data_IF_628096190782
#
_entry.id   IF_628096190782
#
_cell.length_a   1.000
_cell.length_b   1.000
_cell.length_c   1.000
_cell.angle_alpha   90.00
_cell.angle_beta   90.00
_cell.angle_gamma   90.00
#
_symmetry.space_group_name_H-M   'P 1'
#
loop_
_entity.id
_entity.type
_entity.pdbx_description
1 polymer ?
#
# COMPACT_ATOMS: atom_id res chain seq x y z
N UNK A 1 -27.64 -1.50 -22.36
CA UNK A 1 -26.30 -1.27 -23.60
C UNK A 1 -26.18 0.30 -23.77
N UNK A 2 -26.32 1.06 -23.80
CA UNK A 2 -25.61 2.58 -24.24
C UNK A 2 -24.46 2.36 -23.09
N UNK A 3 -25.18 2.68 -21.72
CA UNK A 3 -24.30 2.46 -20.51
C UNK A 3 -23.17 1.51 -20.49
N UNK A 4 -23.23 0.34 -20.98
CA UNK A 4 -22.23 -0.51 -20.92
C UNK A 4 -21.23 -0.51 -21.71
N UNK A 5 -21.97 0.33 -23.25
CA UNK A 5 -20.58 0.74 -23.99
C UNK A 5 -20.23 1.90 -23.85
N UNK A 6 -20.40 3.12 -23.03
CA UNK A 6 -19.64 4.25 -22.50
C UNK A 6 -18.54 3.93 -21.02
N UNK A 7 -19.07 2.44 -20.56
CA UNK A 7 -18.22 2.11 -19.35
C UNK A 7 -17.10 1.63 -20.08
N UNK A 8 -17.35 0.30 -20.96
CA UNK A 8 -16.15 -0.08 -21.81
C UNK A 8 -14.99 1.04 -22.44
N UNK A 9 -15.83 2.02 -22.78
CA UNK A 9 -15.02 3.10 -23.77
C UNK A 9 -14.00 3.94 -22.42
N UNK A 10 -14.51 4.22 -21.38
CA UNK A 10 -14.02 5.10 -20.00
C UNK A 10 -12.91 3.74 -19.63
N UNK A 11 -13.08 2.64 -19.28
CA UNK A 11 -12.06 1.50 -19.07
C UNK A 11 -11.07 1.33 -20.35
N UNK A 12 -11.44 1.14 -21.35
CA UNK A 12 -10.42 1.61 -22.51
C UNK A 12 -9.47 2.72 -22.61
N UNK A 13 -9.78 3.82 -22.47
CA UNK A 13 -9.12 5.21 -22.16
C UNK A 13 -8.01 5.22 -21.07
N UNK A 14 -8.50 4.70 -19.92
CA UNK A 14 -7.97 4.32 -18.64
C UNK A 14 -6.71 3.63 -19.17
N UNK A 15 -7.09 2.38 -20.17
CA UNK A 15 -6.19 0.79 -20.38
C UNK A 15 -5.15 2.17 -21.07
N UNK A 16 -5.60 2.59 -22.07
CA UNK A 16 -4.30 3.27 -23.11
C UNK A 16 -3.45 4.23 -22.32
N UNK A 17 -4.15 5.06 -21.47
CA UNK A 17 -3.39 5.91 -20.70
C UNK A 17 -2.38 5.37 -19.87
N UNK A 18 -2.92 4.21 -19.41
CA UNK A 18 -1.53 3.35 -17.82
C UNK A 18 -0.18 2.79 -19.54
N UNK A 19 -0.67 2.36 -20.59
CA UNK A 19 -0.08 1.46 -21.10
C UNK A 19 0.86 2.43 -21.72
N UNK A 20 0.18 3.82 -22.62
CA UNK A 20 1.08 4.96 -22.15
C UNK A 20 2.70 5.61 -21.93
N UNK A 21 1.48 5.31 -20.49
CA UNK A 21 2.51 6.44 -19.28
C UNK A 21 3.66 5.21 -19.20
N UNK A 22 3.56 3.66 -19.22
CA UNK A 22 4.31 2.62 -18.94
C UNK A 22 5.45 2.63 -20.41
N UNK A 23 4.83 2.76 -21.30
CA UNK A 23 5.79 2.88 -22.29
C UNK A 23 6.54 4.04 -22.24
N UNK A 24 5.97 5.12 -22.10
CA UNK A 24 7.04 6.71 -22.67
C UNK A 24 7.83 6.71 -20.70
N UNK A 25 7.63 6.28 -19.89
CA UNK A 25 8.91 6.37 -18.58
C UNK A 25 9.33 5.11 -18.08
N UNK A 26 9.93 4.19 -19.41
CA UNK A 26 10.67 2.96 -19.56
C UNK A 26 11.51 2.36 -18.13
N UNK A 27 12.04 3.53 -17.57
CA UNK A 27 13.24 3.31 -16.68
C UNK A 27 13.16 4.33 -15.60
N UNK A 28 13.07 4.12 -14.46
CA UNK A 28 13.90 3.11 -13.91
C UNK A 28 12.20 2.24 -14.20
N UNK A 29 12.31 0.58 -13.82
CA UNK A 29 11.10 -0.17 -13.98
C UNK A 29 10.34 0.11 -12.64
N UNK A 30 10.88 0.33 -11.43
CA UNK A 30 9.74 0.08 -10.06
C UNK A 30 9.98 1.26 -9.63
N UNK A 31 8.85 2.28 -9.26
CA UNK A 31 8.83 3.68 -9.16
C UNK A 31 7.64 3.88 -8.40
N UNK A 32 7.31 5.01 -6.98
CA UNK A 32 5.81 4.82 -7.21
C UNK A 32 4.96 5.31 -7.83
N UNK A 33 5.58 5.97 -9.19
CA UNK A 33 4.69 6.20 -10.38
C UNK A 33 3.86 4.95 -10.68
N UNK A 34 4.91 3.90 -11.29
CA UNK A 34 4.55 2.93 -11.91
C UNK A 34 3.81 2.03 -10.53
N UNK A 35 3.80 2.21 -9.29
CA UNK A 35 2.94 1.59 -8.58
C UNK A 35 1.31 2.09 -8.57
N UNK A 36 1.69 3.53 -8.38
CA UNK A 36 0.02 4.14 -8.67
C UNK A 36 -0.38 3.81 -10.28
N UNK A 37 0.16 3.59 -11.07
CA UNK A 37 -0.16 2.99 -12.46
C UNK A 37 -1.34 1.77 -12.40
N UNK A 38 -0.16 0.54 -11.66
CA UNK A 38 -0.52 -1.15 -11.40
C UNK A 38 -1.84 -0.41 -10.82
N UNK A 39 -1.93 0.01 -9.88
CA UNK A 39 -3.32 -0.11 -8.76
C UNK A 39 -4.33 0.39 -9.28
N UNK A 40 -4.01 1.65 -9.62
CA UNK A 40 -5.10 2.54 -10.97
C UNK A 40 -5.85 1.77 -11.71
N UNK A 41 -4.64 1.19 -12.82
CA UNK A 41 -4.70 0.20 -13.59
C UNK A 41 -6.23 -0.65 -13.00
N UNK A 42 -6.22 -1.55 -12.32
CA UNK A 42 -6.40 -2.55 -11.62
C UNK A 42 -7.90 -2.10 -11.31
N UNK A 43 -8.17 -1.10 -10.59
CA UNK A 43 -9.05 -0.53 -9.76
C UNK A 43 -10.37 0.26 -11.02
N UNK A 44 -9.67 1.14 -11.85
CA UNK A 44 -10.18 1.81 -13.16
C UNK A 44 -10.24 1.37 -14.41
N UNK A 45 -9.74 -0.01 -15.19
CA UNK A 45 -9.83 -0.60 -16.37
C UNK A 45 -10.25 -1.79 -15.67
N UNK A 46 -9.81 -2.87 -15.44
CA UNK A 46 -9.84 -4.04 -15.19
C UNK A 46 -11.22 -4.33 -13.97
N UNK A 47 -11.25 -3.92 -13.26
CA UNK A 47 -12.56 -3.75 -12.11
C UNK A 47 -13.48 -3.73 -12.89
N UNK A 48 -13.77 -2.42 -13.70
CA UNK A 48 -15.33 -1.98 -14.32
C UNK A 48 -15.41 -3.28 -15.19
N UNK A 49 -14.65 -3.80 -16.16
CA UNK A 49 -14.67 -4.46 -17.33
C UNK A 49 -15.01 -5.93 -16.62
N UNK A 50 -14.85 -6.66 -15.41
CA UNK A 50 -14.95 -7.30 -14.66
C UNK A 50 -16.57 -7.34 -14.53
N UNK A 51 -16.93 -6.56 -13.43
CA UNK A 51 -17.87 -5.73 -13.03
C UNK A 51 -19.10 -6.19 -14.04
N UNK A 52 -18.89 -5.34 -15.19
CA UNK A 52 -19.76 -5.48 -15.92
C UNK A 52 -20.30 -6.78 -16.93
N UNK A 53 -18.87 -7.41 -17.10
CA UNK A 53 -19.21 -9.14 -17.39
C UNK A 53 -20.03 -9.52 -16.19
N UNK A 54 -19.66 -9.71 -14.88
CA UNK A 54 -19.77 -10.47 -14.43
C UNK A 54 -21.72 -9.19 -13.74
N UNK A 55 -21.95 -9.05 -14.41
CA UNK A 55 -23.82 -8.32 -14.74
C UNK A 55 -23.64 -6.96 -13.58
N UNK A 56 -23.12 -6.35 -13.70
CA UNK A 56 -23.01 -4.76 -13.06
C UNK A 56 -22.74 -4.49 -11.42
N UNK A 57 -22.22 -5.76 -10.97
CA UNK A 57 -21.83 -5.43 -9.79
C UNK A 57 -21.18 -4.44 -9.23
N UNK A 58 -21.70 -3.42 -8.59
CA UNK A 58 -21.60 -2.08 -8.12
C UNK A 58 -21.76 -2.33 -6.29
N UNK A 59 -19.82 -2.21 -5.52
CA UNK A 59 -20.66 -2.33 -3.67
C UNK A 59 -21.05 -1.34 -3.36
N UNK A 60 -21.24 -0.26 -3.68
CA UNK A 60 -21.96 0.32 -3.01
C UNK A 60 -22.81 1.38 -3.84
N UNK A 61 -23.96 1.28 -3.73
CA UNK A 61 -25.40 1.42 -4.40
C UNK A 61 -25.92 2.67 -3.69
N UNK A 62 -25.62 3.88 -4.66
CA UNK A 62 -26.71 4.73 -3.87
C UNK A 62 -27.28 5.49 -5.21
N UNK A 63 -28.14 6.48 -4.85
CA UNK A 63 -28.93 7.40 -5.86
C UNK A 63 -28.76 6.89 -6.90
N UNK A 64 -28.68 7.16 -8.04
CA UNK A 64 -28.55 6.49 -9.72
C UNK A 64 -27.69 6.67 -9.85
N UNK A 65 -26.95 5.15 -9.59
CA UNK A 65 -25.70 4.78 -9.23
C UNK A 65 -24.64 4.70 -10.45
N UNK A 66 -25.46 4.18 -11.76
CA UNK A 66 -24.82 4.06 -12.84
C UNK A 66 -24.40 5.30 -13.15
N UNK A 67 -25.17 6.67 -13.50
CA UNK A 67 -25.02 7.56 -13.90
C UNK A 67 -23.86 8.19 -12.98
N UNK A 68 -24.14 8.52 -11.98
CA UNK A 68 -22.61 8.37 -10.74
C UNK A 68 -21.82 7.91 -11.31
N UNK A 69 -21.59 6.18 -11.19
CA UNK A 69 -20.50 5.96 -11.34
C UNK A 69 -19.80 6.72 -12.82
N UNK A 70 -20.39 6.21 -13.67
CA UNK A 70 -19.66 6.61 -14.83
C UNK A 70 -18.85 7.89 -15.33
N UNK A 71 -19.53 8.75 -14.53
CA UNK A 71 -19.20 10.16 -14.69
C UNK A 71 -18.13 10.36 -13.55
N UNK A 72 -18.44 9.28 -12.04
CA UNK A 72 -16.93 9.24 -11.89
C UNK A 72 -16.09 8.88 -11.92
N UNK A 73 -16.02 7.62 -12.70
CA UNK A 73 -14.90 6.78 -13.57
C UNK A 73 -14.27 7.70 -14.92
N UNK A 74 -14.64 9.23 -15.23
CA UNK A 74 -14.58 10.21 -16.56
C UNK A 74 -13.90 11.66 -15.27
N UNK A 75 -14.28 11.54 -14.22
CA UNK A 75 -13.30 12.45 -13.44
C UNK A 75 -12.27 11.50 -12.88
N UNK A 76 -12.25 10.51 -12.61
CA UNK A 76 -11.08 9.81 -12.18
C UNK A 76 -10.31 10.01 -13.38
N UNK A 77 -10.22 9.51 -14.62
CA UNK A 77 -8.98 9.47 -15.94
C UNK A 77 -8.98 10.93 -16.15
N UNK A 78 -9.82 11.74 -15.68
CA UNK A 78 -9.06 13.70 -15.94
C UNK A 78 -8.09 13.62 -14.89
N UNK A 79 -8.72 13.53 -13.89
CA UNK A 79 -7.51 13.09 -12.16
C UNK A 79 -6.02 12.41 -12.90
N UNK A 80 -6.45 11.20 -13.60
CA UNK A 80 -5.29 10.46 -14.00
C UNK A 80 -4.52 11.34 -14.98
N UNK A 81 -5.48 11.65 -15.81
CA UNK A 81 -4.31 12.17 -17.15
C UNK A 81 -3.52 13.75 -16.49
N UNK A 82 -3.56 14.29 -15.94
CA UNK A 82 -3.08 15.43 -14.82
C UNK A 82 -2.24 15.07 -13.85
N UNK A 83 -2.25 13.68 -13.29
CA UNK A 83 -1.54 12.96 -12.99
C UNK A 83 -0.42 12.63 -13.31
N UNK A 84 -0.42 11.80 -14.76
CA UNK A 84 0.66 11.54 -15.89
C UNK A 84 1.29 12.88 -16.25
N UNK A 85 0.42 13.93 -16.74
CA UNK A 85 1.21 14.86 -17.37
C UNK A 85 1.71 16.04 -16.62
N UNK A 86 1.60 16.06 -15.17
CA UNK A 86 2.67 16.29 -13.95
C UNK A 86 3.65 15.76 -13.33
N UNK A 87 3.64 14.31 -13.41
CA UNK A 87 4.50 13.29 -13.13
C UNK A 87 5.62 13.51 -14.38
N UNK A 88 4.93 13.28 -15.90
CA UNK A 88 6.14 13.87 -17.29
C UNK A 88 6.53 15.29 -17.79
N UNK A 89 6.03 16.52 -17.18
CA UNK A 89 6.49 17.42 -17.23
C UNK A 89 7.76 17.47 -16.14
N UNK A 90 8.23 17.15 -14.88
CA UNK A 90 8.86 17.01 -13.54
C UNK A 90 9.88 15.91 -14.16
N UNK A 91 9.40 14.67 -14.14
CA UNK A 91 10.34 13.22 -14.30
C UNK A 91 11.81 13.77 -15.63
N UNK A 92 12.57 13.33 -14.49
CA UNK A 92 14.07 13.32 -15.77
C UNK A 92 14.72 12.36 -14.79
N UNK A 93 14.79 11.06 -15.98
CA UNK A 93 15.29 9.85 -15.41
C UNK A 93 17.17 10.31 -15.15
N UNK A 94 17.40 9.60 -13.91
CA UNK A 94 19.17 10.20 -13.73
C UNK A 94 20.05 9.67 -14.64
N UNK A 95 20.91 10.04 -15.43
CA UNK A 95 21.51 9.88 -16.26
C UNK A 95 22.81 8.91 -16.06
N UNK A 96 22.50 8.73 -14.74
CA UNK A 96 23.55 7.50 -13.50
C UNK A 96 22.87 6.85 -12.86
N UNK A 97 22.55 5.69 -12.93
CA UNK A 97 22.40 5.35 -11.82
C UNK A 97 23.57 4.72 -10.93
N UNK A 98 23.82 5.76 -9.44
CA UNK A 98 24.51 6.16 -8.15
C UNK A 98 24.72 4.35 -7.91
N UNK A 99 25.70 3.71 -7.62
CA UNK A 99 26.52 2.92 -7.12
C UNK A 99 25.66 2.45 -5.46
N UNK A 100 25.14 1.38 -4.97
CA UNK A 100 24.70 1.77 -3.76
C UNK A 100 25.69 0.96 -3.05
N UNK A 101 25.31 2.03 -1.65
CA UNK A 101 26.10 1.61 -0.47
C UNK A 101 24.93 1.09 0.39
N UNK A 102 25.22 -0.08 0.92
CA UNK A 102 24.87 -0.65 2.01
C UNK A 102 25.05 -0.53 3.60
N UNK A 103 24.68 0.11 4.39
CA UNK A 103 25.21 0.58 5.64
C UNK A 103 25.09 -0.63 6.45
N UNK A 104 26.36 -1.07 7.00
CA UNK A 104 26.78 -2.10 7.94
C UNK A 104 25.46 -2.46 9.43
N UNK A 105 24.71 -1.42 9.65
CA UNK A 105 23.39 -1.09 10.36
C UNK A 105 22.43 -2.23 9.98
N UNK A 106 22.29 -2.50 8.48
CA UNK A 106 20.85 -3.08 7.60
C UNK A 106 20.76 -4.37 8.50
N UNK A 107 22.42 -5.03 8.72
CA UNK A 107 22.23 -6.78 9.09
C UNK A 107 21.55 -6.80 10.72
N UNK A 108 22.05 -5.90 11.28
CA UNK A 108 21.42 -5.35 13.13
C UNK A 108 19.64 -4.63 12.87
N UNK A 109 19.84 -3.97 11.99
CA UNK A 109 18.25 -3.55 11.89
C UNK A 109 17.23 -4.97 11.69
N UNK A 110 17.55 -5.63 10.58
CA UNK A 110 17.06 -6.73 10.46
C UNK A 110 16.91 -7.71 11.18
N UNK A 111 17.61 -7.92 12.17
CA UNK A 111 17.70 -8.90 13.05
C UNK A 111 16.78 -8.11 14.52
N UNK A 112 16.71 -7.20 14.79
CA UNK A 112 15.84 -5.83 15.37
C UNK A 112 14.29 -5.91 14.89
N UNK A 113 14.47 -5.72 13.62
CA UNK A 113 12.33 -5.24 12.71
C UNK A 113 11.98 -7.22 12.78
N UNK A 114 12.52 -8.10 13.02
CA UNK A 114 12.16 -9.01 12.94
C UNK A 114 11.98 -9.78 14.25
N UNK A 115 12.72 -9.48 15.64
CA UNK A 115 12.76 -9.38 16.88
C UNK A 115 11.19 -8.96 17.35
N UNK A 116 11.51 -7.19 17.03
CA UNK A 116 10.28 -6.74 16.87
C UNK A 116 9.17 -6.99 16.42
N UNK A 117 8.56 -7.64 15.48
CA UNK A 117 7.56 -8.49 15.16
C UNK A 117 7.18 -8.98 15.49
N UNK A 118 7.64 -10.25 15.70
CA UNK A 118 7.64 -11.65 16.46
C UNK A 118 7.45 -11.38 17.55
N UNK A 119 7.55 -10.62 18.66
CA UNK A 119 7.09 -10.06 20.01
C UNK A 119 6.24 -9.51 20.14
N UNK A 120 5.93 -8.46 18.82
CA UNK A 120 4.24 -7.95 18.78
C UNK A 120 3.37 -8.88 18.30
N UNK A 121 3.81 -9.81 17.25
CA UNK A 121 2.59 -10.59 16.98
C UNK A 121 2.05 -11.89 18.39
N UNK A 122 3.02 -12.29 19.18
CA UNK A 122 3.24 -13.19 20.32
C UNK A 122 2.42 -12.42 21.35
N UNK A 123 2.88 -10.99 21.60
CA UNK A 123 2.00 -10.34 22.54
C UNK A 123 0.01 -10.26 22.13
N UNK A 124 0.19 -9.93 20.76
CA UNK A 124 -1.42 -9.56 20.86
C UNK A 124 -2.01 -11.34 20.52
N UNK A 125 -1.19 -12.25 20.22
CA UNK A 125 -2.01 -13.45 20.49
C UNK A 125 -2.03 -13.77 22.05
N UNK A 126 -1.43 -13.68 22.81
CA UNK A 126 -1.70 -13.98 24.26
C UNK A 126 -2.78 -12.85 24.90
N UNK A 127 -2.94 -11.46 24.31
CA UNK A 127 -3.72 -10.71 24.78
C UNK A 127 -5.40 -10.74 24.23
N UNK A 128 -5.14 -12.02 22.94
CA UNK A 128 -6.69 -12.61 21.84
C UNK A 128 -6.93 -13.65 22.79
N UNK A 129 -6.85 -13.90 24.34
CA UNK A 129 -6.89 -15.11 25.36
C UNK A 129 -6.96 -16.39 24.35
N UNK A 130 -5.80 -16.42 22.90
CA UNK A 130 -5.23 -17.61 22.59
C UNK A 130 -6.11 -17.84 21.69
N UNK A 131 -7.11 -16.96 21.23
CA UNK A 131 -7.52 -17.27 19.87
C UNK A 131 -6.89 -16.97 19.39
N UNK A 132 -6.38 -18.32 17.91
CA UNK A 132 -5.21 -18.22 16.88
C UNK A 132 -5.32 -17.01 15.93
N UNK A 133 -4.65 -16.23 15.30
CA UNK A 133 -4.73 -15.12 14.85
C UNK A 133 -5.38 -15.28 13.51
N UNK A 134 -5.64 -16.38 13.03
CA UNK A 134 -6.37 -16.39 11.17
C UNK A 134 -7.58 -15.96 11.48
N UNK A 135 -8.34 -16.18 12.57
CA UNK A 135 -9.56 -15.73 12.75
C UNK A 135 -9.89 -13.51 12.47
N UNK A 136 -8.85 -13.33 13.68
CA UNK A 136 -8.89 -12.17 13.57
C UNK A 136 -8.65 -10.95 12.45
N UNK A 137 -9.56 -10.41 11.95
CA UNK A 137 -9.25 -9.64 10.88
C UNK A 137 -8.51 -8.29 11.61
N UNK A 138 -7.60 -7.62 11.03
CA UNK A 138 -6.82 -6.88 11.70
C UNK A 138 -7.79 -5.55 12.42
N UNK A 139 -8.97 -5.04 12.10
CA UNK A 139 -9.67 -4.70 12.29
C UNK A 139 -10.14 -5.21 13.74
N UNK A 140 -10.37 -6.46 13.91
CA UNK A 140 -10.86 -7.17 15.10
C UNK A 140 -9.90 -7.23 16.10
N UNK A 141 -8.39 -7.01 15.97
CA UNK A 141 -7.25 -7.10 16.64
C UNK A 141 -7.16 -5.61 17.28
N UNK A 142 -7.33 -4.71 16.29
CA UNK A 142 -7.26 -3.26 16.84
C UNK A 142 -8.45 -2.96 18.14
N UNK A 143 -9.62 -3.63 17.42
CA UNK A 143 -10.74 -3.00 18.55
C UNK A 143 -10.57 -3.95 20.08
N UNK A 144 -10.32 -5.50 19.83
CA UNK A 144 -10.58 -5.95 20.99
C UNK A 144 -9.08 -6.17 22.04
N UNK A 145 -8.43 -6.22 21.43
CA UNK A 145 -6.78 -6.29 21.64
C UNK A 145 -6.62 -5.08 22.64
N UNK A 146 -6.48 -5.17 23.50
CA UNK A 146 -5.69 -3.97 24.64
C UNK A 146 -4.27 -3.68 23.62
N UNK A 147 -4.57 -2.12 23.62
CA UNK A 147 -3.15 -1.66 23.00
C UNK A 147 -3.25 -2.44 20.83
N UNK A 148 -4.36 -2.50 20.81
CA UNK A 148 -4.12 -3.20 19.08
C UNK A 148 -3.42 -2.29 18.36
N UNK A 149 -3.93 -1.25 18.35
CA UNK A 149 -3.77 0.03 17.77
C UNK A 149 -2.17 0.55 17.85
N UNK A 150 -1.51 0.15 18.52
CA UNK A 150 0.12 0.68 18.79
C UNK A 150 0.51 -0.78 18.09
N UNK A 151 0.15 -2.31 18.44
CA UNK A 151 0.61 -3.48 18.71
C UNK A 151 0.46 -3.89 17.08
N UNK A 152 -0.41 -3.55 16.50
CA UNK A 152 -0.76 -4.15 15.15
C UNK A 152 0.60 -3.41 13.99
N UNK A 153 0.23 -2.37 14.05
CA UNK A 153 1.47 -1.68 13.28
C UNK A 153 2.80 -2.20 13.77
N UNK A 154 3.27 -1.95 15.22
CA UNK A 154 4.46 -2.65 15.76
C UNK A 154 4.82 -4.05 15.12
N UNK A 155 3.74 -4.99 14.65
CA UNK A 155 3.77 -6.26 14.19
C UNK A 155 3.97 -6.15 12.76
N UNK A 156 2.94 -5.54 11.94
CA UNK A 156 3.11 -5.69 10.69
C UNK A 156 4.39 -4.65 9.82
N UNK A 157 4.42 -3.80 9.85
CA UNK A 157 5.42 -2.65 10.18
C UNK A 157 6.59 -3.66 9.58
N UNK A 158 7.68 -3.55 10.68
CA UNK A 158 8.64 -4.44 11.13
C UNK A 158 8.87 -5.76 10.05
N UNK A 159 7.60 -6.74 10.00
CA UNK A 159 7.93 -7.83 9.09
C UNK A 159 7.61 -7.56 8.13
N UNK A 160 6.67 -6.56 7.19
CA UNK A 160 6.87 -5.91 5.74
C UNK A 160 8.13 -5.88 5.49
N UNK A 161 9.26 -4.81 6.70
CA UNK A 161 10.47 -4.23 5.97
C UNK A 161 11.64 -5.57 6.43
N UNK A 162 10.94 -6.68 7.17
CA UNK A 162 12.18 -7.51 6.85
C UNK A 162 11.99 -7.78 5.53
N UNK A 163 11.55 -8.16 4.43
CA UNK A 163 11.34 -8.63 2.96
C UNK A 163 12.69 -7.63 2.38
N UNK A 164 12.45 -6.23 2.19
CA UNK A 164 13.41 -5.73 1.75
C UNK A 164 14.95 -5.83 2.39
N UNK A 165 15.16 -5.96 3.68
CA UNK A 165 16.02 -6.00 4.76
C UNK A 165 16.67 -7.32 4.24
N UNK A 166 16.38 -8.32 3.88
CA UNK A 166 16.48 -10.06 3.87
C UNK A 166 17.37 -9.79 2.66
N UNK A 167 17.02 -9.01 1.71
CA UNK A 167 17.57 -9.24 0.17
C UNK A 167 18.88 -8.00 0.25
N UNK A 168 19.02 -7.22 0.84
CA UNK A 168 20.06 -6.42 1.54
C UNK A 168 21.34 -7.28 2.24
N UNK A 169 20.90 -8.29 2.82
CA UNK A 169 21.78 -8.58 4.11
C UNK A 169 22.15 -10.22 3.39
N UNK A 170 21.11 -10.57 2.58
CA UNK A 170 21.71 -11.81 1.22
C UNK A 170 22.61 -11.73 0.47
N UNK A 171 22.46 -10.11 -0.08
CA UNK A 171 23.55 -10.22 -0.84
C UNK A 171 24.64 -9.58 -0.76
N UNK A 172 24.88 -9.04 0.42
CA UNK A 172 26.15 -8.75 1.51
C UNK A 172 26.80 -9.86 2.57
N UNK A 173 25.79 -10.93 2.90
CA UNK A 173 26.20 -11.72 3.78
C UNK A 173 26.45 -13.01 3.75
N UNK A 174 27.05 -13.47 2.57
CA UNK A 174 26.45 -15.11 2.21
C UNK A 174 26.71 -16.26 3.06
N UNK A 175 27.52 -16.10 4.57
CA UNK A 175 27.11 -16.76 5.44
C UNK A 175 25.57 -16.92 6.47
N UNK A 176 25.03 -15.67 5.87
CA UNK A 176 23.75 -15.27 6.37
C UNK A 176 22.63 -16.04 5.77
N UNK A 177 22.64 -16.13 4.58
CA UNK A 177 21.69 -16.86 3.78
C UNK A 177 20.23 -17.89 4.19
N UNK A 178 20.73 -18.93 4.56
CA UNK A 178 19.88 -19.89 5.97
C UNK A 178 19.19 -19.52 6.67
N UNK A 179 19.64 -18.67 7.58
CA UNK A 179 18.76 -17.71 8.38
C UNK A 179 18.07 -16.64 7.73
N UNK A 180 18.57 -15.96 6.91
CA UNK A 180 17.82 -14.88 6.48
C UNK A 180 16.98 -15.68 5.33
N UNK A 181 16.66 -16.81 4.63
CA UNK A 181 15.62 -17.61 4.16
C UNK A 181 14.15 -17.85 4.93
N UNK A 182 14.79 -18.74 6.15
CA UNK A 182 13.57 -18.96 7.27
C UNK A 182 13.42 -18.04 7.58
N UNK A 183 13.78 -16.64 8.30
CA UNK A 183 13.60 -15.79 9.06
C UNK A 183 11.94 -14.53 8.35
N UNK A 184 12.63 -14.82 6.56
CA UNK A 184 12.01 -14.04 5.31
C UNK A 184 10.63 -14.83 5.66
N UNK A 185 11.02 -16.25 5.90
CA UNK A 185 9.23 -17.02 5.33
C UNK A 185 8.76 -17.28 6.73
N UNK A 186 8.92 -17.29 7.64
CA UNK A 186 8.34 -16.70 9.10
C UNK A 186 7.87 -15.88 8.94
N UNK A 187 8.33 -14.13 8.37
CA UNK A 187 7.53 -13.25 8.37
C UNK A 187 6.34 -12.92 7.48
N UNK A 188 7.19 -13.76 6.43
CA UNK A 188 5.56 -14.22 5.48
C UNK A 188 4.62 -14.49 6.15
N UNK A 189 5.12 -16.03 6.59
CA UNK A 189 3.99 -16.66 7.60
C UNK A 189 2.98 -15.43 8.43
N UNK A 190 4.19 -14.87 9.34
CA UNK A 190 3.11 -14.16 10.52
C UNK A 190 1.69 -13.00 9.85
N UNK A 191 2.71 -12.52 8.68
CA UNK A 191 1.89 -11.46 7.76
C UNK A 191 0.63 -11.96 7.44
N UNK A 192 0.76 -13.54 6.81
CA UNK A 192 -0.45 -14.14 5.93
C UNK A 192 -1.59 -14.65 7.33
N UNK A 193 -0.88 -14.89 8.65
CA UNK A 193 -1.91 -15.18 9.98
C UNK A 193 -2.19 -13.86 10.61
N UNK A 194 -1.92 -12.72 9.77
CA UNK A 194 -2.27 -11.16 10.61
C UNK A 194 -3.36 -10.86 9.35
N UNK A 195 -3.44 -11.72 8.05
CA UNK A 195 -4.48 -11.17 6.90
C UNK A 195 -3.57 -10.06 6.12
N UNK A 196 -2.24 -9.74 6.41
CA UNK A 196 -1.92 -8.61 6.03
C UNK A 196 -0.81 -8.40 4.70
N UNK A 197 -1.68 -9.22 3.81
CA UNK A 197 -1.53 -9.30 2.30
C UNK A 197 -0.77 -7.87 1.29
N UNK A 198 -1.46 -6.48 1.85
CA UNK A 198 -0.92 -5.25 1.69
C UNK A 198 0.57 -5.36 1.91
N UNK A 199 1.12 -5.53 3.18
CA UNK A 199 2.12 -5.53 3.54
C UNK A 199 3.21 -6.60 3.13
N UNK A 200 2.55 -7.43 2.82
CA UNK A 200 3.95 -8.95 1.89
C UNK A 200 4.07 -7.93 0.57
N UNK A 201 2.81 -7.75 -0.21
CA UNK A 201 3.09 -6.87 -1.80
C UNK A 201 3.62 -6.26 -1.39
N UNK A 202 3.95 -5.36 -0.55
CA UNK A 202 4.74 -4.28 -0.55
C UNK A 202 5.96 -3.96 -0.62
N UNK A 203 6.49 -5.06 0.40
CA UNK A 203 7.76 -5.98 1.14
C UNK A 203 8.41 -6.32 -0.19
N UNK A 204 7.75 -6.93 -0.86
CA UNK A 204 8.36 -7.89 -2.13
C UNK A 204 8.65 -6.54 -3.35
N UNK A 205 7.84 -5.38 -3.48
CA UNK A 205 7.88 -4.49 -4.46
C UNK A 205 9.52 -3.81 -3.86
N UNK A 206 9.28 -3.32 -2.53
CA UNK A 206 10.43 -2.93 -2.07
C UNK A 206 11.63 -3.35 -2.38
N UNK A 207 11.59 -5.03 -2.16
CA UNK A 207 12.94 -5.50 -1.92
C UNK A 207 13.44 -5.58 -3.48
N UNK A 208 12.19 -5.82 -4.79
CA UNK A 208 12.24 -5.66 -6.23
C UNK A 208 13.03 -4.33 -6.54
N UNK A 209 12.61 -3.02 -5.80
CA UNK A 209 13.29 -2.21 -6.11
C UNK A 209 14.80 -1.88 -5.70
N UNK A 210 14.89 -2.68 -4.53
CA UNK A 210 16.41 -2.45 -4.29
C UNK A 210 17.02 -3.62 -5.37
N UNK A 211 16.66 -4.39 -5.47
CA UNK A 211 17.46 -5.74 -6.96
C UNK A 211 17.28 -4.94 -8.13
N UNK A 212 16.67 -4.35 -8.48
CA UNK A 212 16.51 -3.37 -9.69
C UNK A 212 17.71 -2.39 -9.70
N UNK A 213 18.15 -1.28 -8.54
CA UNK A 213 19.11 -0.74 -8.16
C UNK A 213 20.19 -1.47 -7.95
N UNK A 214 20.24 -2.50 -7.43
CA UNK A 214 21.92 -3.16 -7.49
C UNK A 214 22.30 -4.15 -8.72
N UNK A 215 21.10 -4.24 -9.32
CA UNK A 215 21.62 -5.53 -10.59
C UNK A 215 20.91 -5.39 -11.58
N UNK A 216 19.99 -4.06 -11.71
CA UNK A 216 18.97 -3.94 -12.80
C UNK A 216 18.10 -4.84 -13.45
N UNK A 217 17.05 -4.64 -13.34
CA UNK A 217 15.54 -5.49 -13.85
C UNK A 217 15.35 -5.41 -15.54
N UNK A 218 15.51 -6.46 -15.97
CA UNK A 218 14.59 -6.49 -17.13
C UNK A 218 13.26 -6.58 -16.92
N UNK A 219 12.33 -5.69 -18.56
CA UNK A 219 11.39 -5.90 -18.03
C UNK A 219 10.15 -7.23 -17.59
N UNK A 220 11.09 -8.23 -18.23
CA UNK A 220 9.97 -9.61 -18.69
C UNK A 220 10.20 -10.46 -17.03
N UNK A 221 11.24 -9.65 -15.89
CA UNK A 221 11.68 -10.21 -14.59
C UNK A 221 10.72 -9.14 -13.68
N UNK A 222 10.22 -7.87 -14.25
CA UNK A 222 9.25 -7.13 -13.43
C UNK A 222 8.04 -7.62 -13.49
N UNK A 223 7.75 -8.49 -15.13
CA UNK A 223 6.39 -8.86 -15.06
C UNK A 223 6.11 -10.34 -14.31
N UNK A 224 7.37 -10.49 -14.23
CA UNK A 224 7.17 -12.07 -13.84
C UNK A 224 7.24 -11.50 -11.85
N UNK A 225 7.63 -10.82 -11.72
CA UNK A 225 7.27 -10.25 -10.28
C UNK A 225 6.07 -9.67 -9.91
N UNK A 226 5.43 -8.68 -11.02
CA UNK A 226 4.12 -8.08 -10.21
C UNK A 226 3.30 -9.33 -10.42
N UNK A 227 3.49 -10.14 -11.33
CA UNK A 227 2.60 -11.32 -11.31
C UNK A 227 2.20 -12.03 -10.54
N UNK A 228 3.75 -12.38 -10.05
CA UNK A 228 4.02 -13.48 -8.64
C UNK A 228 3.56 -12.37 -7.76
N UNK A 229 3.54 -11.10 -7.39
CA UNK A 229 3.24 -10.55 -6.15
C UNK A 229 1.67 -10.41 -5.92
N UNK A 230 0.76 -9.97 -7.54
CA UNK A 230 -0.39 -10.37 -7.49
C UNK A 230 -1.62 -11.83 -7.26
N UNK A 231 -0.94 -13.30 -7.97
CA UNK A 231 -0.93 -14.42 -7.51
C UNK A 231 -0.73 -14.40 -6.01
N UNK A 232 0.31 -13.84 -5.05
CA UNK A 232 0.52 -14.45 -3.69
C UNK A 232 -0.61 -13.47 -3.32
N UNK A 233 -1.01 -11.84 -3.62
CA UNK A 233 -1.36 -11.28 -2.63
C UNK A 233 -3.33 -11.92 -2.78
N UNK A 234 -3.41 -12.31 -4.03
CA UNK A 234 -5.03 -13.26 -4.04
C UNK A 234 -4.73 -14.90 -3.44
N UNK A 235 -3.71 -15.69 -3.33
CA UNK A 235 -3.36 -16.70 -2.78
C UNK A 235 -3.22 -16.64 -0.99
N UNK A 236 -3.53 -15.47 -0.50
CA UNK A 236 -3.20 -15.77 1.12
C UNK A 236 -4.14 -15.23 1.56
N UNK A 237 -5.26 -15.29 1.64
CA UNK A 237 -6.32 -15.07 2.00
C UNK A 237 -7.13 -16.63 2.20
N UNK A 238 -7.34 -17.46 0.82
CA UNK A 238 -7.28 -18.85 1.35
C UNK A 238 -6.71 -19.61 1.66
N UNK A 239 -5.23 -19.56 1.90
CA UNK A 239 -4.18 -19.73 2.20
C UNK A 239 -4.38 -20.09 4.28
N UNK A 240 -4.77 -18.84 4.62
CA UNK A 240 -5.06 -18.01 5.81
C UNK A 240 -6.36 -18.72 6.30
N UNK A 241 -7.23 -19.31 5.62
CA UNK A 241 -8.47 -20.10 5.80
C UNK A 241 -8.19 -21.40 5.91
N UNK A 242 -7.65 -22.23 5.33
CA UNK A 242 -7.04 -23.21 4.86
C UNK A 242 -6.02 -23.64 6.48
N UNK A 243 -5.24 -23.16 6.72
CA UNK A 243 -4.30 -22.87 7.83
C UNK A 243 -5.41 -23.00 9.46
N UNK A 244 -6.38 -22.15 9.09
CA UNK A 244 -7.38 -21.68 9.84
C UNK A 244 -8.50 -23.14 9.96
N UNK A 245 -8.39 -24.29 9.18
CA UNK A 245 -9.29 -25.23 8.87
C UNK A 245 -9.95 -25.60 7.80
N UNK A 246 -10.07 -24.55 7.36
CA UNK A 246 -11.01 -25.22 5.77
C UNK A 246 -10.67 -25.78 5.13
N UNK A 247 -11.18 -26.51 4.32
CA UNK A 247 -10.72 -27.57 3.16
C UNK A 247 -9.65 -27.22 2.02
N UNK A 248 -8.44 -27.93 1.48
CA UNK A 248 -7.72 -27.31 0.35
C UNK A 248 -8.37 -26.91 -0.64
N UNK A 249 -9.56 -27.94 -1.41
CA UNK A 249 -10.22 -27.30 -2.26
C UNK A 249 -10.90 -25.63 -2.29
N UNK A 250 -10.85 -25.15 -1.11
CA UNK A 250 -11.16 -23.42 -0.98
C UNK A 250 -10.14 -22.73 -1.63
N UNK A 251 -8.67 -23.50 -1.68
CA UNK A 251 -7.64 -22.44 -2.58
C UNK A 251 -7.47 -23.17 -4.19
N UNK A 252 -7.75 -24.19 -4.25
CA UNK A 252 -7.44 -25.19 -5.70
C UNK A 252 -8.41 -24.66 -6.69
N UNK A 253 -9.97 -24.99 -6.10
CA UNK A 253 -10.58 -25.33 -6.75
C UNK A 253 -11.44 -24.51 -7.61
N UNK A 254 -11.41 -23.07 -8.07
CA UNK A 254 -11.47 -22.15 -8.75
C UNK A 254 -11.06 -20.79 -9.10
N UNK A 255 -9.61 -20.98 -9.38
CA UNK A 255 -8.73 -20.18 -9.43
C UNK A 255 -8.92 -18.55 -10.54
N UNK A 256 -10.31 -18.81 -11.10
CA UNK A 256 -10.18 -17.76 -11.81
C UNK A 256 -11.66 -17.03 -11.31
N UNK A 257 -12.57 -17.84 -10.46
CA UNK A 257 -13.64 -17.46 -9.81
C UNK A 257 -12.66 -16.37 -8.64
N UNK A 258 -11.69 -16.94 -7.54
CA UNK A 258 -10.85 -16.23 -7.11
C UNK A 258 -10.14 -14.92 -7.38
N UNK A 259 -9.67 -15.11 -8.12
CA UNK A 259 -8.95 -13.85 -8.98
C UNK A 259 -10.29 -12.66 -9.21
N UNK A 260 -11.61 -13.38 -9.97
CA UNK A 260 -12.62 -12.55 -9.78
C UNK A 260 -12.94 -12.14 -8.78
N UNK A 261 -13.04 -12.33 -7.56
CA UNK A 261 -13.47 -12.11 -6.68
C UNK A 261 -12.23 -11.12 -5.41
N UNK A 262 -10.96 -11.59 -5.88
CA UNK A 262 -10.35 -10.75 -5.71
C UNK A 262 -10.16 -9.53 -5.72
N UNK A 263 -10.38 -9.08 -7.58
CA UNK A 263 -10.41 -7.62 -7.99
C UNK A 263 -11.85 -7.14 -7.92
N UNK A 264 -12.62 -7.92 -7.79
CA UNK A 264 -14.22 -7.51 -7.70
C UNK A 264 -14.51 -7.22 -5.54
N UNK A 265 -13.58 -7.69 -4.73
CA UNK A 265 -13.49 -7.23 -3.39
C UNK A 265 -13.48 -6.35 -3.28
N UNK A 266 -13.10 -5.88 -1.74
CA UNK A 266 -13.18 -4.94 -1.13
C UNK A 266 -11.79 -4.31 -1.24
N UNK A 267 -10.98 -5.00 -2.19
CA UNK A 267 -9.34 -4.43 -2.24
C UNK A 267 -9.17 -3.46 -3.53
N UNK A 268 -10.00 -3.19 -4.60
CA UNK A 268 -9.86 -2.55 -5.37
C UNK A 268 -11.60 -1.78 -5.60
N UNK A 269 -11.88 -1.86 -4.46
CA UNK A 269 -13.45 -1.01 -4.37
C UNK A 269 -13.60 0.52 -4.46
N UNK A 270 -12.30 1.11 -4.73
CA UNK A 270 -12.06 2.59 -5.16
C UNK A 270 -12.78 2.89 -5.91
N UNK A 271 -13.16 2.24 -6.92
CA UNK A 271 -13.72 2.68 -8.11
C UNK A 271 -15.73 2.50 -7.91
N UNK A 272 -15.84 1.89 -7.00
CA UNK A 272 -17.04 1.38 -6.79
C UNK A 272 -17.49 3.20 -5.46
N UNK A 273 -16.73 3.37 -4.85
CA UNK A 273 -16.99 4.89 -3.99
C UNK A 273 -17.28 6.05 -4.81
N UNK A 274 -17.16 6.37 -6.37
CA UNK A 274 -17.81 7.24 -6.69
C UNK A 274 -18.95 7.92 -6.33
N UNK A 275 -19.92 6.77 -6.80
CA UNK A 275 -21.45 7.35 -6.14
C UNK A 275 -21.38 7.84 -5.34
N UNK A 276 -20.78 7.09 -4.13
CA UNK A 276 -21.08 8.20 -2.50
C UNK A 276 -20.79 9.59 -2.81
N UNK A 277 -19.03 9.76 -3.30
CA UNK A 277 -18.49 10.64 -2.92
C UNK A 277 -19.66 12.13 -3.75
N UNK A 278 -19.80 11.58 -5.01
CA UNK A 278 -20.93 12.27 -5.77
C UNK A 278 -21.91 12.83 -4.86
N UNK A 279 -22.56 11.63 -4.71
CA UNK A 279 -23.76 12.32 -3.76
C UNK A 279 -23.75 12.81 -2.88
N UNK A 280 -22.74 12.21 -1.70
CA UNK A 280 -22.43 13.25 -0.60
C UNK A 280 -22.32 14.47 -0.51
N UNK A 281 -21.59 14.92 -2.48
CA UNK A 281 -21.17 16.16 -2.46
C UNK A 281 -22.21 17.07 -2.98
N UNK A 282 -23.61 16.17 -3.73
CA UNK A 282 -24.69 17.09 -4.00
C UNK A 282 -25.65 17.21 -2.68
N UNK A 283 -25.45 16.42 -1.80
CA UNK A 283 -26.50 16.41 -0.57
C UNK A 283 -25.66 17.60 0.50
N UNK A 284 -24.55 17.54 0.66
CA UNK A 284 -23.79 18.07 1.54
C UNK A 284 -23.05 19.71 1.45
N UNK A 285 -23.17 19.60 -0.18
CA UNK A 285 -21.98 20.72 -0.58
C UNK A 285 -20.07 19.86 -0.59
N UNK A 286 -19.84 21.19 -0.88
CA UNK A 286 -18.16 21.01 -0.83
C UNK A 286 -17.55 21.64 0.47
N UNK A 287 -16.71 21.18 0.92
CA UNK A 287 -15.77 20.91 2.29
C UNK A 287 -14.43 21.85 2.10
N UNK A 288 -14.40 22.02 1.22
CA UNK A 288 -13.26 23.69 1.25
C UNK A 288 -12.12 23.00 1.67
N UNK A 289 -11.72 22.27 1.65
CA UNK A 289 -10.35 21.47 2.51
C UNK A 289 -10.41 20.84 3.82
N UNK A 290 -11.97 20.75 4.70
CA UNK A 290 -11.46 20.60 5.44
C UNK A 290 -11.05 18.90 6.33
N UNK A 291 -11.55 18.11 5.37
CA UNK A 291 -10.68 16.77 5.64
C UNK A 291 -9.35 16.87 5.43
N UNK A 292 -8.83 17.52 4.64
CA UNK A 292 -6.98 18.25 5.26
C UNK A 292 -6.55 19.14 6.26
N UNK A 293 -7.06 19.37 6.80
CA UNK A 293 -6.91 19.85 8.02
C UNK A 293 -7.56 19.06 9.25
N UNK A 294 -8.11 18.03 9.12
CA UNK A 294 -8.07 17.32 9.57
C UNK A 294 -7.37 16.16 9.95
N UNK A 295 -6.50 15.96 8.66
CA UNK A 295 -4.86 15.18 8.64
C UNK A 295 -4.20 14.89 9.79
N UNK A 296 -3.82 15.60 10.84
CA UNK A 296 -3.34 15.43 11.94
C UNK A 296 -3.79 14.75 13.38
N UNK A 297 -5.31 14.92 12.86
CA UNK A 297 -6.20 13.90 14.12
C UNK A 297 -6.49 12.45 13.29
N UNK A 298 -5.57 12.10 12.35
CA UNK A 298 -5.43 10.92 11.49
C UNK A 298 -5.08 10.09 13.27
N UNK A 299 -3.78 10.59 13.53
CA UNK A 299 -3.10 9.80 14.71
C UNK A 299 -3.77 9.78 16.03
N UNK A 300 -4.81 10.68 16.18
CA UNK A 300 -5.94 9.88 16.93
C UNK A 300 -6.78 8.85 17.14
N UNK A 301 -7.74 8.42 18.12
CA UNK A 301 -8.57 7.22 18.43
C UNK A 301 -9.82 7.99 17.32
N UNK A 302 -10.31 7.25 16.66
CA UNK A 302 -11.53 7.30 16.07
C UNK A 302 -12.77 8.09 16.77
N UNK A 303 -12.97 7.77 17.77
CA UNK A 303 -13.74 8.05 18.68
C UNK A 303 -13.96 9.78 18.86
N UNK A 304 -12.36 10.02 19.12
CA UNK A 304 -12.04 11.25 19.63
C UNK A 304 -11.97 11.83 18.48
N UNK A 305 -11.53 11.68 17.10
CA UNK A 305 -11.79 12.44 15.86
C UNK A 305 -13.61 13.16 15.86
N UNK A 306 -14.19 11.88 16.22
CA UNK A 306 -15.32 12.14 15.80
C UNK A 306 -15.91 13.05 16.86
N UNK A 307 -15.45 13.11 17.88
CA UNK A 307 -16.19 13.86 19.07
C UNK A 307 -15.43 15.89 18.52
N UNK A 308 -15.09 15.74 18.32
CA UNK A 308 -14.62 16.84 17.92
C UNK A 308 -14.32 17.50 16.20
N UNK A 309 -14.90 16.54 15.60
CA UNK A 309 -15.62 16.55 14.39
C UNK A 309 -14.24 16.87 13.30
N UNK A 310 -13.27 16.42 13.86
CA UNK A 310 -11.98 16.35 12.74
C UNK A 310 -12.23 15.40 11.70
N UNK A 311 -12.86 15.25 11.11
CA UNK A 311 -13.18 13.86 10.04
C UNK A 311 -12.60 13.90 8.55
N UNK A 312 -11.69 12.75 8.41
CA UNK A 312 -11.07 12.86 6.90
C UNK A 312 -11.73 12.47 6.15
N UNK A 313 -11.13 12.51 4.99
CA UNK A 313 -12.52 11.93 3.59
C UNK A 313 -12.72 10.41 3.78
N UNK A 314 -12.43 9.34 4.56
CA UNK A 314 -12.82 8.69 4.41
C UNK A 314 -13.54 8.23 5.95
N UNK A 315 -13.63 9.07 7.02
CA UNK A 315 -14.18 9.57 7.68
C UNK A 315 -16.04 9.75 7.53
N UNK A 316 -15.79 10.96 6.65
CA UNK A 316 -17.11 11.85 6.09
C UNK A 316 -17.66 10.72 5.06
N UNK A 317 -17.30 9.69 4.43
CA UNK A 317 -17.83 8.84 3.29
C UNK A 317 -18.32 7.95 3.71
N UNK A 318 -17.67 7.04 4.63
CA UNK A 318 -17.92 5.83 5.35
C UNK A 318 -19.51 6.06 6.38
N UNK A 319 -19.12 7.59 6.79
CA UNK A 319 -19.92 7.77 8.01
C UNK A 319 -21.69 8.47 7.12
N UNK A 320 -21.51 8.65 6.06
CA UNK A 320 -22.12 9.05 5.44
C UNK A 320 -23.13 7.89 4.79
N UNK A 321 -22.44 7.29 4.21
CA UNK A 321 -22.77 5.53 3.49
C UNK A 321 -23.51 4.84 4.83
N UNK A 322 -22.36 4.56 5.90
CA UNK A 322 -22.71 3.36 7.23
C UNK A 322 -23.65 3.60 8.39
N UNK A 323 -23.59 5.26 8.22
CA UNK A 323 -24.21 5.72 9.36
C UNK A 323 -23.18 5.36 10.91
N UNK A 324 -23.97 5.66 11.83
CA UNK A 324 -23.06 4.95 13.15
C UNK A 324 -22.46 3.48 13.07
N UNK A 325 -23.36 2.69 12.08
CA UNK A 325 -22.44 1.37 11.77
C UNK A 325 -20.56 1.43 11.82
N UNK A 326 -20.28 2.08 11.00
CA UNK A 326 -18.93 2.49 10.44
C UNK A 326 -18.42 2.80 11.90
N UNK A 327 -18.95 3.63 12.56
CA UNK A 327 -18.21 3.94 14.18
C UNK A 327 -17.93 2.82 14.96
N UNK A 328 -18.98 1.82 14.94
CA UNK A 328 -18.69 0.78 15.65
C UNK A 328 -18.21 -0.19 15.63
N UNK A 329 -18.15 -0.62 14.10
CA UNK A 329 -16.92 -1.95 13.67
C UNK A 329 -16.02 -1.50 13.11
N UNK A 330 -15.82 -0.31 12.05
CA UNK A 330 -14.76 0.49 11.63
C UNK A 330 -14.78 -0.38 10.42
N UNK A 331 -16.02 -0.89 9.64
CA UNK A 331 -15.66 -1.44 8.46
C UNK A 331 -16.22 -0.42 7.50
N UNK A 332 -15.29 -0.33 6.71
CA UNK A 332 -15.69 0.94 5.11
C UNK A 332 -14.89 0.58 4.14
N UNK A 333 -15.42 1.30 3.15
CA UNK A 333 -14.02 1.37 2.12
C UNK A 333 -13.18 2.59 2.13
N UNK A 334 -12.07 2.17 1.21
CA UNK A 334 -10.68 3.03 0.86
C UNK A 334 -11.27 4.25 0.32
N UNK A 335 -10.94 5.30 0.19
CA UNK A 335 -10.78 6.64 -0.46
C UNK A 335 -9.69 7.12 -1.07
N UNK A 336 -9.54 7.44 -2.31
CA UNK A 336 -8.57 8.00 -3.04
C UNK A 336 -8.38 9.27 -2.73
N UNK A 337 -6.91 9.68 -3.94
CA UNK A 337 -6.84 11.34 -3.32
C UNK A 337 -7.94 12.34 -4.52
N UNK A 338 -8.17 11.47 -5.57
CA UNK A 338 -8.68 12.51 -6.67
C UNK A 338 -10.53 12.16 -5.84
N UNK A 339 -11.35 11.37 -5.22
CA UNK A 339 -11.99 11.58 -4.42
C UNK A 339 -12.65 12.47 -3.08
N UNK A 340 -11.09 12.29 -2.49
CA UNK A 340 -10.99 13.44 -1.23
C UNK A 340 -10.82 14.82 -2.10
N UNK A 341 -10.07 15.07 -2.77
CA UNK A 341 -9.99 16.58 -4.02
C UNK A 341 -11.53 16.57 -4.36
N UNK A 342 -12.28 15.98 -5.05
CA UNK A 342 -13.46 15.89 -5.05
C UNK A 342 -14.36 16.64 -4.19
N UNK A 343 -14.71 15.77 -2.55
CA UNK A 343 -15.52 16.16 -2.25
C UNK A 343 -14.83 17.90 -1.52
N UNK A 344 -13.90 18.05 -1.27
CA UNK A 344 -13.12 19.28 -1.12
C UNK A 344 -13.54 20.44 -1.52
N UNK A 345 -13.36 20.34 -3.39
CA UNK A 345 -12.77 21.49 -4.19
C UNK A 345 -13.63 21.07 -5.36
N UNK A 346 -14.62 19.88 -5.33
CA UNK A 346 -15.19 20.07 -7.01
C UNK A 346 -14.20 19.18 -8.21
N UNK A 347 -14.92 19.57 -9.58
CA UNK A 347 -14.19 19.38 -10.63
C UNK A 347 -12.46 19.90 -10.47
N UNK A 348 -12.22 20.61 -9.07
CA UNK A 348 -10.98 21.52 -9.19
C UNK A 348 -10.16 20.08 -8.40
N UNK A 349 -10.23 19.28 -8.17
CA UNK A 349 -9.16 17.97 -8.00
C UNK A 349 -8.53 17.47 -9.17
N UNK A 350 -8.59 18.08 -10.50
CA UNK A 350 -8.01 17.47 -12.10
C UNK A 350 -7.08 18.16 -11.20
N UNK A 351 -6.69 18.93 -10.72
CA UNK A 351 -5.67 20.32 -10.40
C UNK A 351 -4.40 19.82 -9.30
N UNK A 352 -5.52 19.25 -8.85
CA UNK A 352 -4.54 18.38 -7.70
C UNK A 352 -3.95 17.17 -7.60
N UNK A 353 -4.27 16.25 -8.79
CA UNK A 353 -3.76 15.07 -10.10
C UNK A 353 -2.87 15.78 -10.47
N UNK A 354 -2.80 16.74 -11.03
CA UNK A 354 -1.12 17.42 -11.62
C UNK A 354 -0.01 17.85 -10.57
N UNK A 355 -0.51 18.10 -9.13
CA UNK A 355 0.49 18.50 -8.33
C UNK A 355 0.89 17.07 -7.34
N UNK A 356 0.21 16.22 -7.48
CA UNK A 356 -0.05 14.66 -6.91
C UNK A 356 1.12 14.16 -7.75
N UNK A 357 1.13 14.50 -9.07
CA UNK A 357 1.60 13.65 -10.01
C UNK A 357 3.30 14.16 -10.62
N UNK A 358 3.29 15.94 -9.81
CA UNK A 358 4.63 16.38 -9.76
C UNK A 358 5.17 16.35 -8.88
N UNK A 359 4.66 15.90 -7.51
CA UNK A 359 5.70 15.88 -6.41
C UNK A 359 6.13 14.30 -6.55
N UNK A 360 4.89 13.02 -7.06
CA UNK A 360 5.06 11.68 -7.47
C UNK A 360 6.96 11.83 -8.27
N UNK A 361 7.06 12.66 -8.98
CA UNK A 361 8.33 12.82 -9.97
C UNK A 361 9.37 13.37 -8.70
N UNK A 362 9.83 13.95 -7.84
CA UNK A 362 9.89 14.89 -7.19
C UNK A 362 10.78 13.55 -6.31
N UNK A 363 9.60 13.02 -5.74
CA UNK A 363 10.06 11.77 -4.45
C UNK A 363 10.54 10.72 -5.92
N UNK A 364 10.04 10.33 -6.49
CA UNK A 364 10.82 9.18 -7.36
C UNK A 364 11.99 9.71 -8.24
N UNK A 365 12.46 10.64 -8.54
CA UNK A 365 13.86 11.35 -8.22
C UNK A 365 14.91 11.33 -7.03
N UNK A 366 14.08 11.80 -6.37
CA UNK A 366 15.20 11.17 -4.94
C UNK A 366 15.53 10.00 -4.70
N UNK A 367 14.45 9.01 -4.85
CA UNK A 367 14.68 7.43 -4.50
C UNK A 367 15.77 7.45 -5.29
N UNK A 368 15.55 7.43 -6.44
CA UNK A 368 16.51 6.87 -7.75
C UNK A 368 17.99 7.80 -7.91
N UNK A 369 18.16 8.61 -7.09
CA UNK A 369 19.67 9.45 -6.97
C UNK A 369 19.89 9.11 -5.41
N UNK A 370 19.16 8.44 -4.48
CA UNK A 370 19.67 7.91 -3.01
C UNK A 370 20.78 6.70 -3.06
N UNK A 371 21.79 6.86 -2.75
CA UNK A 371 23.27 6.21 -2.68
C UNK A 371 23.05 5.02 -1.49
N UNK A 372 23.04 6.07 -0.32
CA UNK A 372 23.12 5.07 1.10
C UNK A 372 22.12 4.76 1.51
N UNK A 373 22.03 3.62 1.80
CA UNK A 373 20.60 2.94 2.97
C UNK A 373 21.30 2.34 3.81
N UNK A 374 20.46 2.80 4.77
CA UNK A 374 20.32 2.48 6.39
C UNK A 374 19.22 2.21 6.77
N UNK A 375 19.03 1.59 7.57
CA UNK A 375 17.93 0.91 7.99
C UNK A 375 16.73 1.85 8.23
N UNK A 376 16.78 3.11 8.25
CA UNK A 376 15.95 3.83 8.55
C UNK A 376 15.03 4.74 6.99
N UNK A 377 16.18 4.44 6.26
CA UNK A 377 15.85 4.87 4.92
C UNK A 377 14.95 3.67 3.89
N UNK A 378 15.23 2.65 4.30
CA UNK A 378 14.75 0.90 4.26
C UNK A 378 13.29 1.38 4.56
N UNK A 379 13.03 1.49 6.08
CA UNK A 379 11.65 1.91 6.52
C UNK A 379 10.86 2.82 5.63
N UNK A 380 11.26 4.32 5.41
CA UNK A 380 10.98 5.21 4.56
C UNK A 380 10.70 4.55 3.40
N UNK A 381 11.60 3.98 2.67
CA UNK A 381 11.31 3.47 0.69
C UNK A 381 9.71 2.64 0.83
N UNK A 382 9.61 1.55 2.26
CA UNK A 382 8.55 0.74 2.39
C UNK A 382 7.45 1.11 2.76
N UNK A 383 7.29 2.63 3.75
CA UNK A 383 5.96 3.21 4.01
C UNK A 383 5.60 4.19 2.75
N UNK A 384 6.61 4.94 1.57
CA UNK A 384 5.75 5.14 0.55
C UNK A 384 5.42 4.30 -0.59
N UNK A 385 6.18 3.13 -0.31
CA UNK A 385 5.65 1.93 -1.20
C UNK A 385 4.02 1.42 -0.68
N UNK A 386 4.10 1.25 0.73
CA UNK A 386 2.98 0.91 0.98
C UNK A 386 1.40 1.80 0.72
N UNK A 387 2.08 3.02 0.82
CA UNK A 387 0.70 3.84 0.83
C UNK A 387 0.15 4.16 -0.50
N UNK A 388 1.29 3.46 -1.59
CA UNK A 388 0.77 3.26 -3.19
C UNK A 388 1.14 4.65 -3.83
N UNK A 389 1.93 5.84 -3.13
CA UNK A 389 2.22 7.16 -4.13
C UNK A 389 1.39 7.63 -4.39
N UNK A 390 0.31 8.31 -3.19
CA UNK A 390 -0.76 9.16 -3.49
C UNK A 390 -2.46 8.06 -4.07
N UNK A 391 -2.17 6.53 -3.97
CA UNK A 391 -3.15 5.91 -4.59
C UNK A 391 -4.33 6.25 -3.39
N UNK A 392 -3.84 6.35 -2.05
CA UNK A 392 -4.94 6.60 -0.81
C UNK A 392 -5.13 8.03 -0.84
N UNK A 393 -6.06 8.11 0.07
CA UNK A 393 -6.64 9.58 0.91
C UNK A 393 -5.22 10.33 0.98
N UNK A 394 -4.72 11.39 1.34
CA UNK A 394 -3.70 12.07 1.71
C UNK A 394 -3.30 11.81 2.98
N UNK A 395 -4.68 11.68 3.94
CA UNK A 395 -4.41 11.73 5.25
C UNK A 395 -3.96 10.11 5.89
N UNK A 396 -4.07 8.84 5.15
CA UNK A 396 -3.96 7.84 5.30
C UNK A 396 -2.62 7.67 5.06
N UNK A 397 -2.14 8.14 3.66
CA UNK A 397 -0.77 8.24 2.64
C UNK A 397 0.28 8.79 3.88
N UNK A 398 0.09 9.84 4.67
CA UNK A 398 0.89 10.14 5.68
C UNK A 398 1.05 9.72 6.80
N UNK A 399 0.11 9.16 7.38
CA UNK A 399 -0.18 8.18 8.66
C UNK A 399 0.73 7.56 8.36
N UNK A 400 0.48 6.65 7.24
CA UNK A 400 1.81 5.31 6.95
C UNK A 400 2.95 5.60 6.84
N UNK A 401 3.24 6.02 6.29
CA UNK A 401 4.61 6.97 5.87
C UNK A 401 5.28 7.16 7.48
N UNK A 402 4.59 7.89 8.29
CA UNK A 402 5.21 8.46 9.36
C UNK A 402 5.53 7.12 10.47
N UNK A 403 4.11 6.10 10.55
CA UNK A 403 3.85 5.28 11.51
C UNK A 403 5.31 4.06 10.71
N UNK A 404 6.15 4.26 9.14
CA UNK A 404 7.29 3.25 9.31
C UNK A 404 8.55 3.82 9.54
N UNK A 405 8.12 5.38 9.49
CA UNK A 405 9.69 6.54 10.10
C UNK A 405 9.71 6.19 11.24
N UNK A 406 9.18 6.31 12.36
CA UNK A 406 8.55 6.10 13.20
C UNK A 406 9.59 4.85 13.97
N UNK A 407 8.52 3.82 13.40
CA UNK A 407 9.01 2.50 13.88
C UNK A 407 10.63 2.11 13.57
N UNK A 408 10.90 2.93 12.01
CA UNK A 408 12.40 2.62 11.71
C UNK A 408 13.30 3.68 12.55
N UNK A 409 12.84 4.41 13.43
CA UNK A 409 13.90 5.00 14.41
C UNK A 409 14.06 4.27 15.49
N UNK A 410 12.83 3.55 15.87
CA UNK A 410 12.65 2.62 16.97
C UNK A 410 13.50 1.26 16.92
N UNK A 411 13.78 0.89 15.84
CA UNK A 411 14.62 -0.09 15.37
C UNK A 411 16.19 0.31 15.25
N UNK A 412 16.25 1.75 14.87
CA UNK A 412 17.48 2.04 14.34
C UNK A 412 18.12 2.20 15.81
N UNK A 413 17.65 2.76 17.02
CA UNK A 413 17.86 3.16 18.09
C UNK A 413 18.15 1.78 18.99
N UNK A 414 17.37 0.74 18.88
CA UNK A 414 17.72 -0.47 19.24
C UNK A 414 18.72 -1.24 18.74
N UNK A 415 18.63 -1.47 17.28
CA UNK A 415 19.89 -1.71 16.78
C UNK A 415 21.40 -1.14 17.08
N UNK A 416 20.96 -0.01 17.47
CA UNK A 416 22.73 0.59 18.24
C UNK A 416 22.74 0.32 19.66
N UNK A 417 21.63 0.42 20.65
CA UNK A 417 21.72 -0.23 21.95
C UNK A 417 22.23 -1.44 22.39
N UNK A 418 21.53 -2.28 21.40
CA UNK A 418 22.22 -4.09 21.91
C UNK A 418 23.53 -4.24 21.50
N UNK A 419 23.89 -3.39 20.66
CA UNK A 419 25.62 -3.80 19.81
C UNK A 419 26.45 -3.14 20.53
N UNK A 420 25.91 -1.45 21.59
CA UNK A 420 27.22 -1.06 22.08
C UNK A 420 28.10 -1.56 23.26
N UNK A 421 27.03 -2.79 23.85
CA UNK A 421 27.20 -3.80 25.30
C UNK A 421 28.01 -4.93 24.41
N UNK A 422 27.78 -5.35 23.54
CA UNK A 422 28.68 -6.39 23.34
C UNK A 422 30.71 -6.33 23.11
N UNK A 423 30.78 -5.47 23.14
CA UNK A 423 32.96 -4.69 22.74
C UNK A 423 32.95 -5.19 21.99
N UNK A 424 32.67 -5.90 20.82
CA UNK A 424 32.78 -5.93 19.71
C UNK A 424 32.77 -4.74 18.33
N UNK A 425 34.18 -3.97 18.61
CA UNK A 425 34.25 -2.68 17.50
C UNK A 425 34.41 -3.42 16.63
N UNK A 426 33.51 -3.05 15.48
CA UNK A 426 33.65 -3.86 14.12
C UNK A 426 34.71 -3.35 13.30
N UNK A 427 36.00 -3.64 13.30
CA UNK A 427 36.67 -2.99 12.63
C UNK A 427 36.22 -2.76 11.05
N UNK A 428 36.64 -1.29 10.88
CA UNK A 428 36.07 -0.49 9.84
C UNK A 428 35.86 -1.44 8.48
N UNK A 429 35.02 -2.02 7.82
CA UNK A 429 34.89 -2.76 6.50
C UNK A 429 35.31 -1.93 5.42
N UNK A 430 36.78 -2.04 4.82
CA UNK A 430 36.25 -1.48 3.63
C UNK A 430 35.59 -1.78 2.83
N UNK A 431 35.60 -0.29 2.10
CA UNK A 431 34.34 0.15 1.45
C UNK A 431 34.35 -0.57 -0.17
N UNK A 432 34.07 -2.17 -0.10
CA UNK A 432 34.37 -2.27 -1.90
C UNK A 432 32.70 -1.74 -2.11
N UNK A 433 33.04 -0.89 -2.95
CA UNK A 433 31.96 -0.68 -4.16
C UNK A 433 31.55 -2.05 -4.97
N UNK A 434 30.16 -2.64 -4.92
CA UNK A 434 29.96 -3.69 -5.75
C UNK A 434 29.24 -3.25 -7.04
N UNK A 435 30.79 -3.53 -7.62
CA UNK A 435 30.40 -3.07 -9.56
C UNK A 435 29.89 -3.67 -10.23
#
# INVERSE_FOLDING_TARGET
MQADGLLFLIAGAHSLLYVWALWVTRRPIITLFHGFLATSFIAFAVRPIISAIAGGHILYPIGDVQDLYLFGLALNLAFNVAFVGGYLLFWRPPKHTPGIIVSGSVARGYIASLLLGVVAVVVIHMLSAGAWLPTARSVAITLTVPFGKLLFPAAVIPLSTCLPLALLVWLKHTRLRLFVAGATCLSIILLTLLYQRGFIVSGLIVAAFFFEKLRGLGYRRAIELVLAALLMAALIRPLANVISGAPWTDVIGDPLGRFRDFVLGPNFDIADVWPVALEYTRSQGLLFGQTLLAIPARFASPSFRQKIGALTAVDRLNEFYWGDQYWSTYFGFNVNLAQEGYINFGPVTVVLGCLAGLLTAVIDYLLATMRRYDVLRVYLVNGLFISGGFVGELGGTLQWVTAFLLTGVLVWVVSRLTWRRSGVVPSRPALRAIN
#
